data_IF_267625649235
#
_entry.id   IF_267625649235
#
_cell.length_a   1.000
_cell.length_b   1.000
_cell.length_c   1.000
_cell.angle_alpha   90.00
_cell.angle_beta   90.00
_cell.angle_gamma   90.00
#
_symmetry.space_group_name_H-M   'P 1'
#
loop_
_entity.id
_entity.type
_entity.pdbx_description
1 polymer ?
#
# COMPACT_ATOMS: atom_id res chain seq x y z
N UNK A 1 -19.70 -0.46 -7.02
CA UNK A 1 -18.94 0.45 -7.35
C UNK A 1 -17.40 0.21 -7.54
N UNK A 2 -16.83 -0.68 -6.69
CA UNK A 2 -15.45 -1.54 -7.18
C UNK A 2 -15.26 -2.21 -8.46
N UNK A 3 -16.41 -2.98 -8.96
CA UNK A 3 -16.64 -3.74 -10.01
C UNK A 3 -16.62 -2.86 -10.92
N UNK A 4 -17.20 -1.82 -11.12
CA UNK A 4 -16.75 -0.52 -12.38
C UNK A 4 -15.53 -0.17 -12.46
N UNK A 5 -15.03 0.00 -11.74
CA UNK A 5 -13.62 0.84 -11.56
C UNK A 5 -12.99 -0.33 -12.11
N UNK A 6 -12.86 -1.84 -11.19
CA UNK A 6 -11.94 -2.73 -11.76
C UNK A 6 -12.21 -3.36 -13.17
N UNK A 7 -13.58 -3.34 -13.78
CA UNK A 7 -13.54 -3.77 -15.19
C UNK A 7 -12.66 -2.72 -16.25
N UNK A 8 -13.52 -1.36 -16.06
CA UNK A 8 -12.80 -0.02 -16.33
C UNK A 8 -11.22 -0.24 -16.89
N UNK A 9 -10.51 -0.34 -15.39
CA UNK A 9 -9.22 -0.59 -16.07
C UNK A 9 -8.84 -2.10 -16.28
N UNK A 10 -9.56 -3.36 -16.61
CA UNK A 10 -9.12 -3.92 -17.06
C UNK A 10 -9.64 -3.75 -18.67
N UNK A 11 -10.09 -2.88 -19.18
CA UNK A 11 -10.75 -3.18 -20.81
C UNK A 11 -9.19 -1.44 -20.77
N UNK A 12 -9.02 -0.90 -20.40
CA UNK A 12 -8.05 -0.04 -21.08
C UNK A 12 -6.69 -0.79 -20.71
N UNK A 13 -6.50 -1.98 -20.01
CA UNK A 13 -4.97 -2.43 -20.28
C UNK A 13 -4.89 -3.56 -21.28
N UNK A 14 -6.51 -4.07 -21.44
CA UNK A 14 -6.35 -5.00 -23.15
C UNK A 14 -6.19 -4.04 -24.05
N UNK A 15 -6.81 -2.89 -24.02
CA UNK A 15 -6.74 -1.76 -25.23
C UNK A 15 -5.58 -1.44 -25.48
N UNK A 16 -4.38 -1.44 -24.77
CA UNK A 16 -2.97 -1.46 -24.60
C UNK A 16 -2.19 -2.50 -25.23
N UNK A 17 -2.57 -3.26 -24.32
CA UNK A 17 -1.50 -4.69 -24.91
C UNK A 17 -2.07 -4.67 -26.56
N UNK A 18 -3.18 -4.75 -27.07
CA UNK A 18 -3.39 -4.48 -28.41
C UNK A 18 -2.55 -4.00 -29.22
N UNK A 19 -2.36 -2.41 -28.75
CA UNK A 19 -1.77 -1.16 -29.03
C UNK A 19 -0.11 -1.76 -29.57
N UNK A 20 0.31 -2.73 -28.76
CA UNK A 20 1.55 -2.84 -28.61
C UNK A 20 2.19 -4.15 -28.85
N UNK A 21 1.02 -4.50 -29.93
CA UNK A 21 1.05 -6.10 -30.16
C UNK A 21 1.71 -6.28 -31.65
N UNK A 22 2.46 -7.10 -31.21
CA UNK A 22 3.88 -7.77 -32.33
C UNK A 22 3.18 -9.41 -32.78
N UNK A 23 2.80 -9.75 -33.92
CA UNK A 23 2.55 -10.84 -34.65
C UNK A 23 3.89 -11.93 -34.70
N UNK A 24 3.97 -12.57 -34.06
CA UNK A 24 5.63 -13.48 -34.67
C UNK A 24 5.17 -14.78 -35.48
N UNK A 25 3.77 -15.03 -35.25
CA UNK A 25 3.41 -16.54 -35.98
C UNK A 25 2.16 -16.20 -36.63
N UNK A 26 2.43 -15.77 -38.04
CA UNK A 26 0.89 -15.49 -38.73
C UNK A 26 -0.12 -16.71 -39.00
N UNK A 27 0.03 -17.69 -38.44
CA UNK A 27 -0.75 -18.98 -38.72
C UNK A 27 -2.36 -18.68 -38.70
N UNK A 28 -3.21 -19.29 -39.24
CA UNK A 28 -4.58 -18.65 -39.17
C UNK A 28 -5.12 -18.71 -38.19
N UNK A 29 -4.59 -19.94 -37.32
CA UNK A 29 -4.64 -20.87 -35.85
C UNK A 29 -4.43 -19.26 -34.78
N UNK A 30 -3.62 -18.79 -34.96
CA UNK A 30 -3.04 -17.72 -34.14
C UNK A 30 -3.59 -16.43 -34.26
N UNK A 31 -4.08 -16.27 -35.58
CA UNK A 31 -5.17 -14.83 -35.94
C UNK A 31 -6.74 -15.21 -35.09
N UNK A 32 -6.66 -16.38 -35.48
CA UNK A 32 -8.47 -16.42 -34.95
C UNK A 32 -8.65 -15.87 -33.28
N UNK A 33 -7.48 -16.51 -32.84
CA UNK A 33 -7.57 -16.36 -31.36
C UNK A 33 -6.88 -14.55 -31.17
N UNK A 34 -6.56 -14.45 -31.68
CA UNK A 34 -6.32 -12.83 -31.28
C UNK A 34 -7.72 -12.20 -31.63
N UNK A 35 -8.24 -12.73 -32.80
CA UNK A 35 -9.74 -11.71 -32.96
C UNK A 35 -10.59 -12.25 -32.14
N UNK A 36 -10.32 -13.50 -31.40
CA UNK A 36 -11.66 -13.58 -30.36
C UNK A 36 -11.67 -12.92 -29.10
N UNK A 37 -9.94 -12.59 -28.75
CA UNK A 37 -9.54 -12.05 -28.22
C UNK A 37 -10.33 -10.51 -28.02
N UNK A 38 -10.78 -9.84 -29.65
CA UNK A 38 -10.75 -8.62 -29.51
C UNK A 38 -12.59 -8.57 -29.51
N UNK A 39 -13.26 -9.75 -29.87
CA UNK A 39 -14.50 -10.28 -29.28
C UNK A 39 -14.89 -9.60 -27.78
N UNK A 40 -13.91 -10.38 -27.14
CA UNK A 40 -14.60 -10.37 -25.87
C UNK A 40 -13.93 -8.94 -25.20
N UNK A 41 -12.98 -8.13 -25.73
CA UNK A 41 -12.78 -7.25 -25.09
C UNK A 41 -14.46 -5.81 -25.38
N UNK A 42 -14.79 -6.64 -26.90
CA UNK A 42 -15.83 -5.53 -27.52
C UNK A 42 -16.98 -5.83 -26.46
N UNK A 43 -17.11 -7.27 -26.15
CA UNK A 43 -18.45 -7.31 -25.45
C UNK A 43 -18.20 -6.86 -24.04
N UNK A 44 -17.06 -7.13 -23.19
CA UNK A 44 -16.83 -6.04 -22.40
C UNK A 44 -16.75 -5.15 -22.23
N UNK A 45 -16.49 -3.83 -23.24
CA UNK A 45 -17.39 -2.74 -23.60
C UNK A 45 -18.56 -2.66 -23.37
N UNK A 46 -19.42 -3.23 -23.86
CA UNK A 46 -20.98 -3.52 -24.14
C UNK A 46 -21.54 -3.89 -22.53
N UNK A 47 -20.94 -4.60 -21.62
CA UNK A 47 -21.49 -4.93 -20.86
C UNK A 47 -21.47 -3.94 -19.89
N UNK A 48 -20.07 -2.90 -19.81
CA UNK A 48 -19.63 -2.17 -19.02
C UNK A 48 -20.85 -1.31 -19.49
N UNK A 49 -21.10 -0.53 -20.57
CA UNK A 49 -22.55 0.28 -20.96
C UNK A 49 -23.42 0.04 -20.29
N UNK A 50 -23.80 -1.20 -20.28
CA UNK A 50 -25.01 -1.78 -19.95
C UNK A 50 -25.28 -2.16 -17.90
N UNK A 51 -23.96 -2.08 -17.52
CA UNK A 51 -23.86 -1.83 -16.28
C UNK A 51 -23.75 -3.29 -15.65
N UNK A 52 -23.27 -3.71 -16.39
CA UNK A 52 -23.41 -5.65 -15.98
C UNK A 52 -22.16 -5.74 -15.59
N UNK A 53 -21.38 -4.95 -14.53
CA UNK A 53 -19.64 -5.09 -14.74
C UNK A 53 -19.21 -6.85 -14.42
N UNK A 54 -20.22 -7.66 -13.74
CA UNK A 54 -19.20 -9.24 -13.42
C UNK A 54 -18.81 -9.75 -14.90
N UNK A 55 -20.48 -10.30 -15.44
CA UNK A 55 -20.54 -10.53 -16.99
C UNK A 55 -18.76 -9.76 -17.49
N UNK A 56 -18.67 -8.51 -17.91
CA UNK A 56 -17.92 -7.84 -18.60
C UNK A 56 -16.25 -8.11 -17.93
N UNK A 57 -16.46 -8.26 -16.34
CA UNK A 57 -14.91 -8.55 -16.03
C UNK A 57 -14.55 -10.09 -16.29
N UNK A 58 -16.13 -10.92 -16.57
CA UNK A 58 -15.42 -12.59 -16.82
C UNK A 58 -14.58 -12.33 -18.49
N UNK A 59 -15.73 -11.70 -19.56
CA UNK A 59 -15.06 -11.54 -20.76
C UNK A 59 -13.50 -10.61 -21.35
N UNK A 60 -13.86 -9.67 -20.19
CA UNK A 60 -12.24 -9.24 -20.23
C UNK A 60 -11.21 -10.16 -20.05
N UNK A 61 -11.46 -10.88 -19.19
CA UNK A 61 -10.76 -12.13 -18.13
C UNK A 61 -10.26 -12.83 -19.49
N UNK A 62 -11.10 -13.32 -20.11
CA UNK A 62 -11.21 -14.50 -21.11
C UNK A 62 -9.95 -13.46 -21.70
N UNK A 63 -10.29 -12.39 -23.00
CA UNK A 63 -9.80 -11.65 -23.86
C UNK A 63 -7.80 -11.63 -23.30
N UNK A 64 -7.93 -11.83 -22.07
CA UNK A 64 -6.69 -11.14 -21.22
C UNK A 64 -5.81 -12.77 -21.10
N UNK A 65 -6.15 -13.56 -21.09
CA UNK A 65 -5.82 -14.54 -21.28
C UNK A 65 -5.44 -15.73 -22.73
N UNK A 66 -5.95 -15.48 -23.51
CA UNK A 66 -5.97 -15.66 -24.83
C UNK A 66 -4.42 -15.34 -25.36
N UNK A 67 -4.45 -13.69 -25.00
CA UNK A 67 -3.17 -12.93 -25.79
C UNK A 67 -2.46 -13.70 -24.42
N UNK A 68 -2.28 -13.96 -23.70
CA UNK A 68 -1.25 -14.04 -22.74
C UNK A 68 -0.24 -15.63 -22.91
N UNK A 69 -1.48 -16.40 -23.23
CA UNK A 69 -1.48 -17.78 -23.55
C UNK A 69 -0.29 -17.63 -25.00
N UNK A 70 -1.00 -16.97 -26.01
CA UNK A 70 -0.40 -17.22 -27.32
C UNK A 70 1.06 -16.31 -26.95
N UNK A 71 1.57 -15.35 -25.80
CA UNK A 71 2.59 -15.09 -25.62
C UNK A 71 3.62 -15.69 -25.08
N UNK A 72 3.00 -16.50 -24.15
CA UNK A 72 3.70 -17.63 -23.71
C UNK A 72 3.94 -18.43 -24.52
N UNK A 73 3.64 -18.47 -25.37
CA UNK A 73 3.89 -19.80 -26.82
C UNK A 73 4.83 -18.76 -28.20
N UNK A 74 5.51 -18.31 -27.61
CA UNK A 74 6.07 -17.04 -28.62
C UNK A 74 5.61 -16.82 -29.61
N UNK A 75 3.99 -17.23 -29.69
CA UNK A 75 3.30 -16.76 -31.25
C UNK A 75 2.87 -15.18 -31.62
N UNK A 76 3.24 -14.41 -30.18
CA UNK A 76 2.85 -12.98 -30.33
C UNK A 76 4.02 -12.68 -29.16
N UNK A 77 4.10 -10.80 -28.94
CA UNK A 77 5.08 -9.83 -28.18
C UNK A 77 3.87 -8.64 -27.97
N UNK A 78 3.46 -8.86 -26.94
CA UNK A 78 3.21 -7.18 -26.47
C UNK A 78 3.02 -6.55 -24.65
N UNK A 79 3.54 -5.54 -25.07
CA UNK A 79 3.57 -5.60 -23.34
C UNK A 79 2.09 -5.16 -22.50
N UNK A 80 1.72 -6.01 -21.39
CA UNK A 80 0.52 -4.82 -20.43
C UNK A 80 1.34 -3.66 -19.79
N UNK A 81 0.19 -2.88 -19.88
CA UNK A 81 0.41 -1.47 -19.29
C UNK A 81 1.14 -2.09 -17.94
N UNK A 82 2.14 -1.22 -17.64
CA UNK A 82 2.18 -1.49 -15.94
C UNK A 82 1.40 -0.99 -15.33
N UNK A 83 1.03 -2.17 -14.47
CA UNK A 83 0.24 -2.51 -13.09
C UNK A 83 1.01 -1.06 -12.32
N UNK A 84 0.15 -0.07 -11.44
CA UNK A 84 1.14 0.79 -10.80
C UNK A 84 1.64 -0.01 -9.75
N UNK A 85 3.42 -0.38 -9.49
CA UNK A 85 3.99 -0.99 -8.63
C UNK A 85 2.99 -0.66 -7.37
N UNK A 86 2.26 -1.44 -6.66
CA UNK A 86 1.90 -1.44 -5.45
C UNK A 86 3.24 -0.38 -4.65
N UNK A 87 2.91 0.75 -4.27
CA UNK A 87 4.10 1.74 -3.46
C UNK A 87 3.47 1.15 -2.36
N UNK A 88 5.11 0.81 -1.75
CA UNK A 88 5.77 0.22 -0.22
C UNK A 88 5.70 1.21 0.33
N UNK A 89 4.71 1.79 1.67
CA UNK A 89 4.61 2.67 2.56
C UNK A 89 5.31 1.97 4.37
N UNK A 90 6.48 2.48 4.16
CA UNK A 90 6.69 2.61 5.89
C UNK A 90 6.11 3.25 6.61
N UNK A 91 5.74 2.99 7.96
CA UNK A 91 5.10 4.21 8.98
C UNK A 91 5.87 3.35 10.01
N UNK A 92 6.15 3.78 10.95
CA UNK A 92 6.70 4.01 11.75
C UNK A 92 6.73 4.88 13.07
N UNK A 93 6.18 3.77 14.56
CA UNK A 93 5.87 4.07 16.24
C UNK A 93 5.61 3.58 16.96
N UNK A 94 5.68 4.13 18.23
CA UNK A 94 5.21 3.10 19.55
C UNK A 94 4.07 2.45 19.23
N UNK A 95 2.68 3.07 19.28
CA UNK A 95 1.39 2.52 19.23
C UNK A 95 0.98 2.38 20.02
N UNK A 96 1.12 2.90 21.32
CA UNK A 96 0.97 2.34 23.00
C UNK A 96 -0.62 2.88 23.00
N UNK A 97 -0.94 2.05 23.56
CA UNK A 97 -2.84 2.65 23.83
C UNK A 97 -3.36 2.84 22.75
N UNK A 98 -3.52 2.15 22.06
CA UNK A 98 -4.31 2.24 20.40
C UNK A 98 -5.73 3.35 20.43
N UNK A 99 -5.60 4.17 19.78
CA UNK A 99 -6.56 5.50 19.13
C UNK A 99 -7.10 5.65 18.31
N UNK A 100 -7.90 6.91 17.96
CA UNK A 100 -8.09 7.16 16.64
C UNK A 100 -7.04 8.25 15.76
N UNK A 101 -6.14 8.23 16.69
CA UNK A 101 -4.64 9.17 15.73
C UNK A 101 -4.27 8.20 15.55
N UNK A 102 -3.87 6.96 15.35
CA UNK A 102 -3.43 5.88 15.01
C UNK A 102 -3.82 5.45 13.75
N UNK A 103 -5.35 5.47 14.24
CA UNK A 103 -6.27 5.04 12.92
C UNK A 103 -5.83 5.71 11.86
N UNK A 104 -6.12 7.13 12.31
CA UNK A 104 -5.73 7.99 10.70
C UNK A 104 -4.45 8.01 10.15
N UNK A 105 -3.42 7.62 11.27
CA UNK A 105 -1.97 7.47 10.05
C UNK A 105 -2.20 6.13 9.55
N UNK A 106 -2.69 5.27 10.06
CA UNK A 106 -2.65 4.07 9.10
C UNK A 106 -3.27 3.98 7.78
N UNK A 107 -4.57 4.50 8.18
CA UNK A 107 -5.73 4.62 6.89
C UNK A 107 -5.68 5.45 5.97
N UNK A 108 -4.35 6.78 6.15
CA UNK A 108 -3.78 7.90 5.37
C UNK A 108 -2.87 6.92 4.73
N UNK A 109 -1.42 5.95 5.52
CA UNK A 109 -0.92 4.97 5.00
C UNK A 109 -1.47 4.44 3.81
N UNK A 110 -2.68 3.56 4.07
CA UNK A 110 -3.07 2.72 3.11
C UNK A 110 -3.62 3.16 1.86
N UNK A 111 -4.05 4.61 1.79
CA UNK A 111 -4.20 5.22 0.08
C UNK A 111 -2.87 5.45 -0.01
N UNK A 112 -1.23 5.37 0.20
CA UNK A 112 -1.07 4.94 -0.73
C UNK A 112 -0.21 3.86 -1.33
N UNK A 113 0.02 3.15 -0.40
CA UNK A 113 -0.17 1.51 -1.43
C UNK A 113 -0.20 0.68 -0.53
N UNK A 114 1.23 -0.33 -0.27
CA UNK A 114 1.28 -1.76 0.93
C UNK A 114 1.64 -1.34 1.75
N UNK A 115 1.13 -1.46 3.15
CA UNK A 115 1.36 -0.09 4.77
C UNK A 115 2.58 -1.61 5.29
N UNK A 116 3.54 -1.33 5.42
CA UNK A 116 4.67 -1.92 6.30
C UNK A 116 4.48 -1.10 7.72
N UNK A 117 4.63 -1.70 8.41
CA UNK A 117 4.33 -0.67 10.35
C UNK A 117 5.87 -1.08 10.75
N UNK A 118 6.75 -0.57 11.04
CA UNK A 118 7.68 -0.17 11.95
C UNK A 118 7.10 -0.54 13.55
N UNK A 119 6.95 -1.34 14.49
CA UNK A 119 6.70 -1.00 15.68
C UNK A 119 7.87 -0.79 16.80
N UNK A 120 8.35 0.63 17.42
CA UNK A 120 9.10 0.65 18.37
C UNK A 120 9.15 -0.29 19.36
N UNK A 121 10.84 -0.64 19.61
CA UNK A 121 10.82 -1.19 20.94
C UNK A 121 10.95 -0.49 21.81
N UNK A 122 10.07 -1.41 23.22
CA UNK A 122 10.12 -0.29 24.58
C UNK A 122 11.73 0.08 25.13
N UNK A 123 12.76 -1.09 24.63
CA UNK A 123 13.66 -0.39 24.84
C UNK A 123 14.08 1.23 23.77
N UNK A 124 13.78 0.94 23.02
CA UNK A 124 14.04 2.55 21.79
C UNK A 124 13.58 3.19 22.33
N UNK A 125 12.13 2.90 22.83
CA UNK A 125 11.15 3.94 23.42
C UNK A 125 11.47 5.00 24.74
N UNK A 126 12.12 4.12 26.00
CA UNK A 126 12.65 4.58 26.74
C UNK A 126 14.29 5.61 26.62
N UNK A 127 14.52 5.02 25.96
CA UNK A 127 16.35 5.55 25.21
C UNK A 127 15.88 7.14 24.85
N UNK A 128 14.38 7.15 23.79
CA UNK A 128 14.35 8.05 23.40
C UNK A 128 13.70 9.28 24.01
N UNK A 129 12.33 8.69 24.99
CA UNK A 129 11.40 9.28 25.23
C UNK A 129 11.66 9.46 26.99
N UNK A 130 12.26 8.99 27.18
CA UNK A 130 12.44 8.49 28.58
C UNK A 130 11.14 8.39 29.45
N UNK A 131 10.89 7.27 28.48
CA UNK A 131 9.06 6.56 28.90
C UNK A 131 9.25 5.51 28.68
N UNK A 132 8.86 4.29 29.65
CA UNK A 132 8.08 2.87 28.83
C UNK A 132 6.93 2.86 28.51
N UNK A 133 6.76 2.44 27.38
CA UNK A 133 4.86 2.25 27.10
C UNK A 133 4.66 1.76 28.27
N UNK A 134 3.03 2.10 28.12
CA UNK A 134 2.27 0.78 28.98
C UNK A 134 1.96 -0.52 28.78
N UNK A 135 1.61 -0.25 27.14
CA UNK A 135 1.52 -1.98 26.57
C UNK A 135 2.99 -2.13 25.89
N UNK A 136 3.51 -3.60 26.64
CA UNK A 136 4.66 -4.10 25.82
C UNK A 136 4.92 -4.29 24.38
N UNK A 137 6.14 -4.26 23.91
CA UNK A 137 6.45 -4.38 22.31
C UNK A 137 5.41 -5.34 21.74
N UNK A 138 5.63 -6.95 22.50
CA UNK A 138 5.06 -7.64 21.56
C UNK A 138 3.70 -7.72 21.57
N UNK A 139 2.71 -7.29 22.49
CA UNK A 139 1.35 -7.22 22.71
C UNK A 139 0.92 -5.81 21.30
N UNK A 140 1.51 -4.59 21.99
CA UNK A 140 1.57 -3.41 20.56
C UNK A 140 1.30 -4.15 19.31
N UNK A 141 2.73 -5.03 18.92
CA UNK A 141 2.71 -5.55 17.36
C UNK A 141 1.92 -6.29 17.39
N UNK A 142 1.08 -7.69 18.32
CA UNK A 142 -0.11 -8.07 17.91
C UNK A 142 -1.28 -7.52 17.54
N UNK A 143 -1.75 -6.04 18.56
CA UNK A 143 -2.47 -5.19 18.03
C UNK A 143 -2.59 -4.66 16.73
N UNK A 144 -1.10 -4.39 16.26
CA UNK A 144 -1.16 -3.29 15.18
C UNK A 144 -1.37 -4.43 13.94
N UNK A 145 -0.73 -5.80 13.82
CA UNK A 145 -1.18 -6.90 12.72
C UNK A 145 -2.64 -7.06 12.56
N UNK A 146 -3.80 -6.91 13.62
CA UNK A 146 -5.09 -7.43 13.08
C UNK A 146 -6.04 -5.77 12.63
N UNK A 147 -5.07 -4.58 12.46
CA UNK A 147 -5.46 -3.74 11.78
C UNK A 147 -5.33 -3.57 10.40
N UNK A 148 -7.25 -3.33 10.32
CA UNK A 148 -7.35 -3.02 8.28
C UNK A 148 -6.68 -2.45 7.65
N UNK A 149 -5.81 -1.40 8.42
CA UNK A 149 -5.11 -0.91 6.96
C UNK A 149 -3.69 -1.46 7.08
N UNK A 150 -3.14 -2.29 7.95
CA UNK A 150 -1.82 -2.75 8.05
C UNK A 150 -1.77 -4.09 7.33
N UNK A 151 -0.85 -3.98 6.25
CA UNK A 151 -0.43 -5.21 5.27
C UNK A 151 0.60 -6.19 6.18
N UNK A 152 1.50 -5.69 6.95
CA UNK A 152 2.33 -6.31 7.33
C UNK A 152 2.94 -5.45 8.18
N UNK A 153 3.48 -5.70 9.79
CA UNK A 153 4.37 -5.53 10.54
C UNK A 153 4.72 -5.82 11.44
N UNK A 154 6.19 -5.30 12.17
CA UNK A 154 7.74 -6.02 12.50
C UNK A 154 8.02 -4.94 13.71
N UNK A 155 8.74 -5.78 14.68
CA UNK A 155 9.56 -4.96 15.78
C UNK A 155 10.55 -4.27 14.73
N UNK A 156 11.37 -3.15 15.20
CA UNK A 156 11.95 -1.66 14.40
C UNK A 156 13.34 -3.07 15.37
N UNK A 157 14.36 -2.29 15.26
CA UNK A 157 15.87 -2.83 15.64
C UNK A 157 15.88 -1.54 17.18
N UNK A 158 16.70 -2.42 17.62
CA UNK A 158 17.36 -1.91 19.01
C UNK A 158 18.48 -1.03 18.28
N UNK A 159 18.13 0.83 19.29
CA UNK A 159 19.17 1.74 19.03
C UNK A 159 19.03 2.35 17.64
N UNK A 160 17.28 3.04 17.27
CA UNK A 160 16.81 3.01 16.36
C UNK A 160 17.91 3.14 14.73
N UNK A 161 17.35 1.87 13.64
CA UNK A 161 18.41 1.96 12.54
C UNK A 161 17.20 2.18 11.21
N UNK A 162 16.97 2.91 11.00
CA UNK A 162 16.41 3.83 9.60
C UNK A 162 16.65 3.14 7.98
N UNK A 163 18.35 3.50 8.58
CA UNK A 163 18.80 2.85 7.31
C UNK A 163 18.72 1.30 6.81
N UNK A 164 18.74 0.54 8.10
CA UNK A 164 18.41 -0.80 8.11
C UNK A 164 16.97 -1.33 7.76
N UNK A 165 15.99 -0.16 8.31
CA UNK A 165 15.00 -0.32 7.83
C UNK A 165 14.20 -0.04 6.21
N UNK A 166 15.17 0.70 5.49
CA UNK A 166 14.92 1.25 4.50
C UNK A 166 15.30 0.28 3.38
N UNK A 167 17.00 -0.45 3.61
CA UNK A 167 17.57 -1.55 3.17
C UNK A 167 16.57 -2.72 3.21
N UNK A 168 15.67 -3.10 4.27
CA UNK A 168 14.97 -4.17 4.48
C UNK A 168 13.69 -4.03 3.91
N UNK A 169 13.11 -2.96 3.43
CA UNK A 169 11.36 -2.78 2.89
C UNK A 169 11.40 -2.22 2.06
N UNK A 170 12.65 -1.51 1.65
CA UNK A 170 12.41 -0.46 0.23
C UNK A 170 10.98 0.13 -0.07
N UNK A 171 10.86 0.77 0.75
CA UNK A 171 9.54 1.93 0.76
C UNK A 171 9.94 2.85 -0.35
N UNK A 172 9.04 3.34 -1.30
CA UNK A 172 9.15 3.77 -2.03
C UNK A 172 8.20 5.52 -1.08
N UNK A 173 7.60 4.95 -0.34
CA UNK A 173 6.90 6.53 0.67
C UNK A 173 7.26 6.17 2.17
N UNK A 174 8.00 7.11 3.09
CA UNK A 174 7.92 7.26 4.13
C UNK A 174 6.77 8.06 4.71
N UNK A 175 5.66 7.77 5.65
CA UNK A 175 4.95 8.44 6.43
C UNK A 175 4.62 8.38 8.01
N UNK A 176 5.28 9.36 8.09
CA UNK A 176 4.98 9.82 9.55
C UNK A 176 4.33 10.49 9.66
N UNK A 177 3.87 10.53 11.51
CA UNK A 177 2.93 11.85 12.15
C UNK A 177 3.23 13.04 12.39
N UNK A 178 2.46 13.71 13.12
CA UNK A 178 3.03 14.91 12.45
C UNK A 178 4.06 15.31 13.94
N UNK A 179 3.83 14.81 14.80
CA UNK A 179 5.40 15.31 15.99
C UNK A 179 6.53 14.71 15.52
N UNK A 180 6.75 14.06 14.49
CA UNK A 180 8.40 13.29 14.02
C UNK A 180 8.74 14.53 13.17
N UNK A 181 9.33 14.86 13.69
CA UNK A 181 9.74 16.61 12.84
C UNK A 181 11.25 15.96 13.06
N UNK A 182 11.86 16.01 13.95
CA UNK A 182 13.11 15.50 13.94
C UNK A 182 13.79 14.07 13.18
N UNK A 183 12.96 13.05 13.07
CA UNK A 183 12.66 11.95 12.85
C UNK A 183 12.81 12.62 11.11
N UNK A 184 12.22 13.23 10.74
CA UNK A 184 11.91 13.54 8.88
C UNK A 184 13.03 13.94 8.57
N UNK A 185 14.00 14.91 9.58
CA UNK A 185 15.45 15.60 9.12
C UNK A 185 16.11 14.83 9.13
N UNK A 186 16.53 13.56 9.49
CA UNK A 186 16.80 12.05 9.54
C UNK A 186 17.09 11.25 8.64
N UNK A 187 15.96 11.37 8.46
CA UNK A 187 15.71 10.39 7.23
C UNK A 187 15.63 11.08 5.92
N UNK A 188 15.42 12.50 5.53
CA UNK A 188 15.54 13.61 4.72
C UNK A 188 17.00 13.38 4.77
N UNK A 189 18.29 13.63 5.64
CA UNK A 189 19.22 13.72 5.64
C UNK A 189 20.34 12.39 4.79
N UNK A 190 20.20 11.16 5.52
CA UNK A 190 20.22 9.73 5.20
C UNK A 190 19.98 9.46 3.19
N UNK A 191 18.21 9.69 3.03
CA UNK A 191 17.90 9.29 1.13
C UNK A 191 18.70 10.46 0.40
N UNK A 192 19.24 11.75 1.53
CA UNK A 192 20.11 12.50 0.62
C UNK A 192 21.78 12.00 0.48
N UNK A 193 22.44 11.67 1.10
CA UNK A 193 23.07 11.77 1.32
C UNK A 193 23.40 9.80 0.66
N UNK A 194 22.40 8.92 0.15
CA UNK A 194 22.64 7.97 -0.16
C UNK A 194 22.19 7.59 -1.60
N UNK A 195 21.51 8.69 -2.26
CA UNK A 195 20.57 9.21 -3.73
C UNK A 195 19.91 8.14 -3.68
N UNK A 196 18.54 8.13 -2.90
CA UNK A 196 17.54 6.81 -2.64
C UNK A 196 16.48 8.11 -2.79
N UNK A 197 15.64 7.57 -4.17
CA UNK A 197 14.18 7.85 -4.23
C UNK A 197 13.26 7.22 -3.51
N UNK A 198 12.98 8.02 -2.76
CA UNK A 198 12.08 7.95 -1.33
C UNK A 198 11.17 9.15 -1.01
N UNK A 199 9.69 8.82 -0.89
CA UNK A 199 9.32 10.18 -0.83
C UNK A 199 8.62 10.28 0.49
N UNK A 200 9.03 11.21 1.21
CA UNK A 200 8.54 11.36 2.24
C UNK A 200 7.76 11.83 2.52
N UNK A 201 6.72 11.38 3.32
CA UNK A 201 5.15 12.17 3.68
C UNK A 201 5.16 12.75 5.39
N UNK A 202 4.74 13.99 5.82
CA UNK A 202 4.34 13.94 7.32
C UNK A 202 2.79 14.52 7.22
N UNK A 203 2.55 14.09 8.03
CA UNK A 203 1.01 14.88 7.92
C UNK A 203 0.97 16.00 8.90
N UNK A 204 0.04 17.00 8.31
CA UNK A 204 0.46 18.24 9.05
C UNK A 204 -0.25 19.10 10.69
N UNK A 205 -1.31 18.05 10.39
CA UNK A 205 -1.97 18.16 11.85
C UNK A 205 -2.30 16.43 12.30
N UNK A 206 -2.31 16.81 13.75
CA UNK A 206 -2.81 15.77 14.84
C UNK A 206 -4.56 15.58 14.10
N UNK A 207 -4.82 13.83 14.33
CA UNK A 207 -6.47 13.97 14.13
C UNK A 207 -7.33 14.48 15.92
N UNK A 208 -8.31 15.10 15.23
CA UNK A 208 -8.89 16.04 16.38
C UNK A 208 -10.12 16.33 16.41
N UNK A 209 -10.77 15.14 15.85
CA UNK A 209 -12.32 14.56 15.52
C UNK A 209 -12.25 14.23 17.07
N UNK A 210 -11.83 13.39 17.99
CA UNK A 210 -12.19 12.97 19.39
C UNK A 210 -11.44 12.94 20.49
N UNK A 211 -11.83 13.08 21.91
CA UNK A 211 -11.57 13.82 22.25
C UNK A 211 -10.06 13.41 22.73
N UNK A 212 -10.12 12.39 22.79
CA UNK A 212 -8.79 11.16 23.37
C UNK A 212 -8.29 10.64 21.40
N UNK A 213 -7.32 11.48 21.64
CA UNK A 213 -6.23 11.32 20.34
C UNK A 213 -4.84 10.82 19.96
N UNK A 214 -4.56 10.93 21.58
CA UNK A 214 -3.49 10.67 21.83
C UNK A 214 -3.12 9.67 23.18
N UNK A 215 -1.90 8.81 23.21
CA UNK A 215 -1.54 8.42 24.50
C UNK A 215 -1.44 8.97 25.68
N UNK A 216 -1.43 10.54 25.48
CA UNK A 216 -0.89 11.31 26.94
C UNK A 216 -2.99 11.84 27.22
N UNK A 217 -3.38 12.00 26.36
CA UNK A 217 -4.86 12.47 26.70
C UNK A 217 -5.38 11.43 27.12
N UNK A 218 -5.16 9.96 27.04
CA UNK A 218 -5.66 8.94 27.75
C UNK A 218 -5.52 8.97 28.99
N UNK A 219 -4.21 8.69 28.95
CA UNK A 219 -3.24 8.50 30.11
C UNK A 219 -3.98 9.64 31.45
N UNK A 220 -3.97 11.14 30.53
CA UNK A 220 -4.52 12.00 31.68
C UNK A 220 -5.76 11.71 31.95
N UNK A 221 -6.30 11.53 31.30
CA UNK A 221 -7.96 11.42 31.65
C UNK A 221 -8.08 10.10 32.87
N UNK A 222 -7.04 9.09 32.37
CA UNK A 222 -7.37 7.84 33.46
C UNK A 222 -7.03 8.76 35.00
N UNK A 223 -5.88 9.20 34.95
CA UNK A 223 -5.39 10.04 35.95
C UNK A 223 -6.21 10.85 36.71
N UNK A 224 -6.63 11.73 35.81
CA UNK A 224 -7.93 12.71 36.63
C UNK A 224 -8.97 11.68 37.36
N UNK A 225 -9.55 10.75 36.51
CA UNK A 225 -10.72 10.08 37.10
C UNK A 225 -10.13 8.96 38.08
N UNK A 226 -9.34 8.24 37.96
CA UNK A 226 -8.98 7.27 38.90
C UNK A 226 -7.40 7.41 39.88
N UNK A 227 -7.10 8.67 39.41
CA UNK A 227 -5.82 8.67 40.57
C UNK A 227 -6.41 9.38 41.78
N UNK A 228 -5.47 8.16 42.47
CA UNK A 228 -5.58 8.55 44.48
C UNK A 228 -4.37 9.55 44.50
#
# INVERSE_FOLDING_TARGET
MEEKILLKKYIINLEKAFESLKILDRNKNVLDIIDLAKCYLSDARYYFEKGEYTTGISCIAYGEGLLDSLRKLGKIDFKWPRSRKIRRVVVGGTFDIIHPGHLYLLRRAKKYGYVIVIVARDSTVKKLKNKVPIIPEKQRLEIIRSIKYVDEAYLGYKNINILKVIEKYRPDIILLGPDQIYLEHMIRKIVSEKGLNIEIKRLKKKYDKYMYSSTSDIIKHIIEEYGE
#
